data_IF_729196908075
#
_entry.id   IF_729196908075
#
_cell.length_a   1.000
_cell.length_b   1.000
_cell.length_c   1.000
_cell.angle_alpha   90.00
_cell.angle_beta   90.00
_cell.angle_gamma   90.00
#
_symmetry.space_group_name_H-M   'P 1'
#
loop_
_entity.id
_entity.type
_entity.pdbx_description
1 polymer ?
#
# COMPACT_ATOMS: atom_id res chain seq x y z
N UNK A 1 -3.24 -11.02 -19.02
CA UNK A 1 -3.54 -11.38 -20.42
C UNK A 1 -2.07 -11.92 -21.54
N UNK A 2 -1.52 -10.66 -21.35
CA UNK A 2 -0.02 -11.48 -22.28
C UNK A 2 0.81 -12.21 -21.50
N UNK A 3 0.80 -11.95 -20.13
CA UNK A 3 1.61 -12.80 -19.41
C UNK A 3 1.57 -14.30 -19.80
N UNK A 4 0.12 -14.29 -18.94
CA UNK A 4 -1.08 -15.47 -19.09
C UNK A 4 -0.59 -16.14 -20.53
N UNK A 5 -0.42 -16.21 -21.35
CA UNK A 5 -0.43 -16.30 -22.54
C UNK A 5 1.27 -17.16 -22.94
N UNK A 6 2.20 -15.65 -22.59
CA UNK A 6 3.34 -16.21 -22.82
C UNK A 6 3.94 -17.59 -21.36
N UNK A 7 3.44 -17.64 -20.62
CA UNK A 7 3.87 -18.36 -19.61
C UNK A 7 2.95 -20.12 -19.95
N UNK A 8 1.97 -19.48 -20.37
CA UNK A 8 1.15 -21.42 -20.78
C UNK A 8 1.89 -21.74 -21.78
N UNK A 9 1.93 -20.73 -22.97
CA UNK A 9 2.99 -21.61 -24.21
C UNK A 9 4.25 -22.14 -23.98
N UNK A 10 4.63 -21.23 -23.09
CA UNK A 10 6.24 -22.02 -22.73
C UNK A 10 6.02 -23.30 -21.72
N UNK A 11 4.91 -23.49 -20.77
CA UNK A 11 5.02 -24.67 -20.44
C UNK A 11 4.24 -25.76 -21.01
N UNK A 12 3.37 -25.34 -21.93
CA UNK A 12 2.81 -26.78 -22.46
C UNK A 12 3.01 -26.54 -24.07
N UNK A 13 3.93 -25.47 -24.53
CA UNK A 13 3.95 -25.78 -26.06
C UNK A 13 3.46 -27.39 -26.66
N UNK A 14 4.59 -28.01 -26.28
CA UNK A 14 4.41 -29.07 -27.01
C UNK A 14 3.04 -30.55 -26.59
N UNK A 15 2.04 -29.83 -25.60
CA UNK A 15 0.72 -30.21 -25.32
C UNK A 15 -0.54 -29.78 -25.56
N UNK A 16 -0.87 -29.54 -26.62
CA UNK A 16 -2.39 -29.15 -27.08
C UNK A 16 -2.99 -29.14 -26.03
N UNK A 17 -3.52 -29.96 -25.61
CA UNK A 17 -4.96 -30.62 -24.71
C UNK A 17 -4.80 -30.31 -23.01
N UNK A 18 -3.46 -29.85 -22.88
CA UNK A 18 -2.92 -29.29 -21.41
C UNK A 18 -2.78 -27.77 -21.82
N UNK A 19 -2.37 -27.23 -22.87
CA UNK A 19 -2.61 -26.05 -22.72
C UNK A 19 -4.01 -25.11 -22.82
N UNK A 20 -5.36 -25.96 -23.43
CA UNK A 20 -6.31 -25.53 -23.24
C UNK A 20 -6.95 -25.85 -22.22
N UNK A 21 -6.51 -26.69 -21.13
CA UNK A 21 -6.69 -26.82 -20.15
C UNK A 21 -7.00 -25.72 -19.35
N UNK A 22 -5.31 -25.66 -19.11
CA UNK A 22 -4.35 -24.28 -18.58
C UNK A 22 -5.02 -22.99 -18.95
N UNK A 23 -5.38 -22.73 -20.00
CA UNK A 23 -5.83 -21.22 -20.57
C UNK A 23 -7.28 -21.29 -20.15
N UNK A 24 -8.28 -22.37 -20.30
CA UNK A 24 -9.44 -21.80 -20.06
C UNK A 24 -9.99 -22.71 -18.20
N UNK A 25 -9.35 -21.82 -17.18
CA UNK A 25 -9.63 -21.93 -16.12
C UNK A 25 -11.28 -22.12 -15.71
N UNK A 26 -11.80 -22.85 -15.31
CA UNK A 26 -13.07 -22.95 -14.63
C UNK A 26 -13.51 -21.94 -13.57
N UNK A 27 -14.90 -21.55 -13.64
CA UNK A 27 -15.21 -20.06 -12.74
C UNK A 27 -15.00 -21.19 -11.29
N UNK A 28 -15.20 -20.33 -10.32
CA UNK A 28 -15.19 -20.30 -9.07
C UNK A 28 -16.79 -21.35 -9.03
N UNK A 29 -16.82 -22.07 -8.07
CA UNK A 29 -17.72 -22.87 -7.94
C UNK A 29 -19.08 -22.64 -7.27
N UNK A 30 -19.15 -21.49 -6.81
CA UNK A 30 -20.59 -20.71 -6.58
C UNK A 30 -21.00 -19.96 -7.58
N UNK A 31 -19.85 -19.46 -8.40
CA UNK A 31 -20.25 -18.52 -9.80
C UNK A 31 -20.76 -20.32 -10.87
N UNK A 32 -20.34 -20.92 -10.98
CA UNK A 32 -20.61 -22.13 -11.56
C UNK A 32 -22.05 -22.44 -11.33
N UNK A 33 -22.50 -22.47 -9.93
CA UNK A 33 -23.93 -22.88 -9.74
C UNK A 33 -24.68 -21.35 -10.12
N UNK A 34 -24.93 -20.44 -10.24
CA UNK A 34 -25.46 -19.36 -10.73
C UNK A 34 -24.73 -18.31 -11.48
N UNK A 35 -25.08 -18.24 -12.82
CA UNK A 35 -23.42 -17.78 -13.48
C UNK A 35 -24.08 -16.04 -13.85
N UNK A 36 -25.39 -16.31 -13.79
CA UNK A 36 -25.88 -14.34 -14.29
C UNK A 36 -25.87 -13.73 -12.89
N UNK A 37 -25.90 -14.07 -11.25
CA UNK A 37 -24.94 -13.48 -10.31
C UNK A 37 -25.99 -14.20 -9.01
N UNK A 38 -26.17 -14.52 -7.87
CA UNK A 38 -26.97 -15.24 -7.24
C UNK A 38 -27.44 -14.35 -5.84
N UNK A 39 -28.04 -12.64 -6.38
CA UNK A 39 -28.53 -11.82 -5.33
C UNK A 39 -29.85 -12.16 -5.30
N UNK A 40 -30.51 -13.15 -5.66
CA UNK A 40 -31.55 -13.64 -5.65
C UNK A 40 -31.63 -14.74 -4.37
N UNK A 41 -30.51 -14.61 -3.81
CA UNK A 41 -30.50 -15.63 -2.14
C UNK A 41 -30.71 -14.67 -1.08
N UNK A 42 -30.60 -13.22 -1.60
CA UNK A 42 -30.40 -12.41 -0.20
C UNK A 42 -31.53 -12.36 0.45
N UNK A 43 -32.62 -12.31 0.46
CA UNK A 43 -34.35 -12.51 1.11
C UNK A 43 -33.99 -13.60 2.18
N UNK A 44 -33.52 -14.58 1.32
CA UNK A 44 -33.59 -16.07 2.04
C UNK A 44 -32.67 -16.18 3.05
N UNK A 45 -31.66 -16.01 3.11
CA UNK A 45 -30.41 -15.52 4.23
C UNK A 45 -30.09 -14.48 5.11
N UNK A 46 -30.41 -14.20 5.80
CA UNK A 46 -30.00 -13.08 6.69
C UNK A 46 -28.99 -12.50 6.72
N UNK A 47 -27.55 -13.13 7.08
CA UNK A 47 -26.28 -13.17 6.64
C UNK A 47 -25.95 -12.56 5.01
N UNK A 48 -26.50 -12.25 4.28
CA UNK A 48 -26.41 -11.58 2.50
C UNK A 48 -27.15 -10.52 2.84
N UNK A 49 -28.48 -10.36 3.82
CA UNK A 49 -28.97 -9.06 3.87
C UNK A 49 -27.96 -7.99 4.81
N UNK A 50 -27.21 -8.56 5.74
CA UNK A 50 -26.36 -7.75 6.58
C UNK A 50 -25.27 -7.52 5.83
N UNK A 51 -24.48 -8.72 4.81
CA UNK A 51 -23.63 -8.48 4.03
C UNK A 51 -24.13 -6.85 2.62
N UNK A 52 -25.28 -7.26 2.49
CA UNK A 52 -25.23 -5.95 1.63
C UNK A 52 -25.14 -4.54 2.12
N UNK A 53 -25.71 -4.25 3.48
CA UNK A 53 -25.36 -2.97 4.04
C UNK A 53 -23.61 -2.65 4.38
N UNK A 54 -23.00 -3.62 3.92
CA UNK A 54 -21.34 -3.85 4.12
C UNK A 54 -21.18 -3.30 3.08
N UNK A 55 -21.68 -4.00 1.29
CA UNK A 55 -21.52 -3.32 0.16
C UNK A 55 -21.70 -2.06 -0.06
N UNK A 56 -22.90 -1.50 0.35
CA UNK A 56 -23.55 -0.15 0.16
C UNK A 56 -22.00 0.80 1.44
N UNK A 57 -21.75 0.04 2.38
CA UNK A 57 -20.39 0.91 2.76
C UNK A 57 -19.27 0.75 2.12
N UNK A 58 -19.14 0.30 1.61
CA UNK A 58 -17.81 0.06 0.61
C UNK A 58 -18.14 0.62 -0.73
N UNK A 59 -19.25 0.58 -1.39
CA UNK A 59 -19.61 1.41 -2.48
C UNK A 59 -18.74 0.01 -3.54
N UNK A 60 -19.15 -1.22 -3.11
CA UNK A 60 -18.96 -2.39 -4.23
C UNK A 60 -20.02 -3.28 -4.24
N UNK A 61 -20.86 -3.28 -5.32
CA UNK A 61 -21.53 -3.94 -5.79
C UNK A 61 -20.75 -5.60 -6.25
N UNK A 62 -21.29 -6.35 -5.39
CA UNK A 62 -21.20 -8.18 -6.25
C UNK A 62 -21.87 -8.58 -7.03
N UNK A 63 -21.44 -9.90 -7.85
CA UNK A 63 -22.08 -9.71 -8.71
C UNK A 63 -22.56 -10.95 -8.32
N UNK A 64 -21.93 -11.89 -7.26
CA UNK A 64 -21.60 -13.41 -6.68
C UNK A 64 -22.26 -12.34 -4.91
N UNK A 65 -22.88 -12.37 -4.28
CA UNK A 65 -22.53 -11.76 -3.08
C UNK A 65 -22.54 -13.24 -1.74
N UNK A 66 -22.22 -14.58 -2.66
CA UNK A 66 -21.76 -15.67 -1.92
C UNK A 66 -20.31 -15.52 -1.92
N UNK A 67 -19.28 -15.18 -2.72
CA UNK A 67 -18.29 -15.07 -2.69
C UNK A 67 -18.05 -13.80 -1.54
N UNK A 68 -18.45 -13.23 -1.12
CA UNK A 68 -18.12 -12.42 0.01
C UNK A 68 -18.76 -13.31 1.30
N UNK A 69 -20.00 -13.49 1.26
CA UNK A 69 -20.68 -14.18 2.41
C UNK A 69 -19.72 -15.60 2.99
N UNK A 70 -18.33 -16.40 1.97
CA UNK A 70 -17.78 -16.90 1.86
C UNK A 70 -15.89 -16.18 2.58
N UNK A 71 -16.13 -15.35 1.97
CA UNK A 71 -14.62 -14.55 2.88
C UNK A 71 -15.30 -14.31 4.00
N UNK A 72 -16.43 -13.86 4.55
CA UNK A 72 -16.45 -13.58 6.23
C UNK A 72 -17.10 -15.00 6.85
N UNK A 73 -17.00 -15.76 6.06
CA UNK A 73 -16.84 -17.40 7.21
C UNK A 73 -15.51 -18.24 7.21
N UNK A 74 -15.53 -17.67 8.93
CA UNK A 74 -14.18 -18.44 9.51
C UNK A 74 -14.17 -19.86 9.47
N UNK A 75 -12.59 -20.83 9.11
CA UNK A 75 -12.87 -22.02 9.32
C UNK A 75 -13.22 -22.99 10.77
N UNK A 76 -13.69 -21.92 11.36
CA UNK A 76 -14.66 -22.71 12.28
C UNK A 76 -16.17 -23.14 12.43
N UNK A 77 -16.45 -22.46 11.15
CA UNK A 77 -18.27 -22.38 10.35
C UNK A 77 -17.94 -23.96 10.16
N UNK A 78 -17.59 -24.36 9.55
CA UNK A 78 -17.06 -25.60 8.34
C UNK A 78 -17.85 -25.14 7.01
N UNK A 79 -18.44 -26.34 6.44
CA UNK A 79 -19.23 -26.22 5.46
C UNK A 79 -20.82 -25.91 5.53
N UNK A 80 -20.99 -25.04 4.64
CA UNK A 80 -22.26 -24.71 4.75
C UNK A 80 -22.82 -24.60 3.03
N UNK A 81 -24.30 -25.06 3.04
CA UNK A 81 -24.76 -24.70 1.70
C UNK A 81 -24.54 -23.31 0.61
N UNK A 82 -24.73 -21.96 1.67
CA UNK A 82 -24.55 -21.14 1.61
C UNK A 82 -23.15 -20.64 0.81
N UNK A 83 -21.87 -21.16 1.62
CA UNK A 83 -20.97 -21.07 1.28
C UNK A 83 -19.89 -21.90 0.59
N UNK A 84 -19.94 -23.32 0.61
CA UNK A 84 -19.23 -24.40 0.09
C UNK A 84 -17.99 -24.24 1.26
N UNK A 85 -17.81 -23.91 1.90
CA UNK A 85 -16.75 -23.99 3.00
C UNK A 85 -16.57 -22.80 3.24
N UNK A 86 -14.60 -22.58 3.70
CA UNK A 86 -14.32 -21.24 4.89
C UNK A 86 -13.79 -20.55 3.96
N UNK A 87 -13.16 -19.44 4.40
CA UNK A 87 -12.59 -17.85 4.07
C UNK A 87 -11.06 -18.96 3.30
N UNK A 88 -10.13 -19.50 4.19
CA UNK A 88 -9.05 -19.87 3.83
C UNK A 88 -8.72 -19.90 2.44
N UNK A 89 -8.86 -20.45 1.42
CA UNK A 89 -8.54 -20.33 0.11
C UNK A 89 -8.67 -18.69 -0.46
N UNK A 90 -9.56 -17.86 -0.13
CA UNK A 90 -9.66 -17.40 -0.52
C UNK A 90 -8.75 -16.22 0.17
N UNK A 91 -8.21 -16.03 1.43
CA UNK A 91 -7.25 -15.32 2.27
C UNK A 91 -6.12 -15.91 1.58
N UNK A 92 -5.20 -17.30 0.96
CA UNK A 92 -4.00 -17.36 0.37
C UNK A 92 -4.31 -16.29 -0.95
N UNK A 93 -5.22 -16.73 -1.69
CA UNK A 93 -5.52 -16.05 -3.01
C UNK A 93 -5.14 -14.32 -2.33
N UNK A 94 -5.54 -14.08 -1.52
CA UNK A 94 -5.81 -12.53 -1.48
C UNK A 94 -4.44 -11.71 -1.21
N UNK A 95 -3.62 -12.44 -0.56
CA UNK A 95 -2.39 -12.40 0.12
C UNK A 95 -1.57 -12.41 -1.15
N UNK A 96 -1.70 -13.20 -1.74
CA UNK A 96 -0.87 -13.09 -3.35
C UNK A 96 -1.44 -11.63 -4.44
N UNK A 97 -2.65 -11.71 -4.45
CA UNK A 97 -3.32 -10.41 -4.96
C UNK A 97 -2.61 -8.98 -4.41
N UNK A 98 -2.53 -9.17 -2.89
CA UNK A 98 -1.90 -8.04 -2.20
C UNK A 98 -0.77 -7.76 -2.24
N UNK A 99 0.08 -8.57 -2.17
CA UNK A 99 1.61 -8.42 -2.64
C UNK A 99 1.66 -8.23 -4.09
N UNK A 100 1.03 -8.46 -5.04
CA UNK A 100 1.40 -8.31 -6.34
C UNK A 100 0.83 -6.56 -6.70
N UNK A 101 -0.30 -5.73 -6.27
CA UNK A 101 -0.38 -4.64 -6.00
C UNK A 101 0.22 -4.00 -5.17
N UNK A 102 0.80 -4.35 -4.03
CA UNK A 102 2.11 -3.38 -3.23
C UNK A 102 2.84 -3.60 -3.99
N UNK A 103 3.65 -4.50 -5.00
CA UNK A 103 4.79 -4.72 -5.45
C UNK A 103 5.03 -3.81 -6.07
N UNK A 104 4.19 -3.69 -7.23
CA UNK A 104 4.15 -2.91 -8.48
C UNK A 104 3.49 -1.37 -8.21
N UNK A 105 3.23 -0.88 -7.13
CA UNK A 105 2.70 -0.30 -6.77
C UNK A 105 4.07 0.71 -6.38
N UNK A 106 4.94 0.04 -5.63
CA UNK A 106 6.03 0.25 -4.98
C UNK A 106 7.23 0.66 -5.50
N UNK A 107 7.21 -0.65 -6.91
CA UNK A 107 7.68 -0.43 -8.16
C UNK A 107 7.64 1.02 -9.30
N UNK A 108 6.84 1.21 -8.88
CA UNK A 108 6.12 2.12 -9.60
C UNK A 108 6.90 3.46 -9.68
N UNK A 109 6.19 3.96 -7.56
CA UNK A 109 6.39 5.26 -6.97
C UNK A 109 7.59 5.67 -6.57
N UNK A 110 8.79 4.16 -6.78
CA UNK A 110 9.82 4.78 -6.09
C UNK A 110 10.91 3.82 -6.93
N UNK A 111 11.35 4.56 -8.13
CA UNK A 111 12.17 3.72 -8.93
C UNK A 111 13.74 4.34 -8.80
N UNK A 112 14.00 4.74 -7.67
CA UNK A 112 15.26 5.13 -7.38
C UNK A 112 15.85 3.85 -6.46
N UNK A 113 15.15 3.34 -5.66
CA UNK A 113 15.06 2.34 -4.77
C UNK A 113 15.53 1.15 -5.08
N UNK A 114 16.78 0.43 -4.63
CA UNK A 114 16.75 -1.22 -4.89
C UNK A 114 15.98 -2.17 -4.51
N UNK A 115 16.13 -3.44 -4.88
CA UNK A 115 14.91 -4.90 -4.44
C UNK A 115 15.32 -4.44 -3.02
N UNK A 116 15.78 -4.48 -2.02
CA UNK A 116 15.66 -4.63 -0.92
C UNK A 116 15.14 -3.53 -0.01
N UNK A 117 14.92 -2.52 -0.59
CA UNK A 117 14.59 -1.18 0.02
C UNK A 117 12.70 -1.71 -0.22
N UNK A 118 12.80 -1.92 -1.46
CA UNK A 118 11.24 -1.97 -1.63
C UNK A 118 10.74 -3.48 -1.12
N UNK A 119 11.15 -4.42 -0.73
CA UNK A 119 10.63 -5.41 -0.14
C UNK A 119 10.68 -5.40 1.37
N UNK A 120 11.23 -3.86 1.71
CA UNK A 120 11.22 -3.68 3.22
C UNK A 120 9.40 -2.74 3.70
N UNK A 121 9.77 -1.59 2.54
CA UNK A 121 8.22 -0.97 2.30
C UNK A 121 7.27 -1.83 2.52
N UNK A 122 7.25 -3.01 1.18
CA UNK A 122 6.28 -3.99 1.48
C UNK A 122 5.91 -4.68 2.62
N UNK A 123 6.81 -4.81 3.05
CA UNK A 123 6.71 -5.99 4.24
C UNK A 123 6.48 -5.16 5.68
N UNK A 124 6.45 -3.53 5.44
CA UNK A 124 6.09 -2.51 6.21
C UNK A 124 4.27 -2.03 5.92
N UNK A 125 4.13 -2.24 4.74
CA UNK A 125 2.69 -1.76 4.48
C UNK A 125 2.18 -2.69 4.39
N UNK A 126 2.08 -4.34 4.08
CA UNK A 126 1.67 -5.37 4.56
C UNK A 126 1.78 -6.37 5.48
N UNK A 127 1.66 -5.98 6.07
CA UNK A 127 1.52 -7.01 7.66
C UNK A 127 0.64 -7.16 8.30
N UNK A 128 0.31 -7.83 8.93
CA UNK A 128 -1.05 -8.44 10.10
C UNK A 128 -1.13 -6.75 10.65
N UNK A 129 -0.54 -5.77 11.45
CA UNK A 129 -1.16 -4.94 12.40
C UNK A 129 -1.68 -4.00 11.22
N UNK A 130 -1.44 -3.27 9.98
CA UNK A 130 -1.61 -2.70 9.10
C UNK A 130 -3.22 -3.22 8.56
N UNK A 131 -3.10 -4.42 7.99
CA UNK A 131 -4.37 -5.21 8.10
C UNK A 131 -5.60 -5.35 8.88
N UNK A 132 -5.08 -5.76 10.06
CA UNK A 132 -5.75 -5.26 10.98
C UNK A 132 -6.50 -4.00 11.36
N UNK A 133 -6.18 -3.02 11.23
CA UNK A 133 -6.43 -1.27 11.08
C UNK A 133 -7.42 -0.87 10.16
N UNK A 134 -7.20 -1.46 9.24
CA UNK A 134 -7.75 -1.40 7.67
C UNK A 134 -9.40 -2.44 7.84
N UNK A 135 -8.98 -3.17 8.40
CA UNK A 135 -10.29 -4.48 8.30
C UNK A 135 -11.03 -3.65 10.02
N UNK A 136 -10.88 -3.17 10.93
CA UNK A 136 -11.30 -2.10 11.93
C UNK A 136 -11.80 -0.72 11.44
N UNK A 137 -11.09 -0.27 10.41
CA UNK A 137 -11.90 1.22 9.78
C UNK A 137 -13.22 0.77 8.87
N UNK A 138 -12.60 -0.63 8.32
CA UNK A 138 -13.72 -0.83 7.45
C UNK A 138 -15.12 -1.99 8.29
N UNK A 139 -15.35 -1.23 9.68
CA UNK A 139 -15.70 -2.28 10.37
C UNK A 139 -15.91 -3.68 9.92
N UNK A 140 -14.95 -4.19 9.31
CA UNK A 140 -15.58 -6.03 8.84
C UNK A 140 -15.87 -7.00 9.68
N UNK A 141 -15.31 -6.79 11.09
CA UNK A 141 -15.68 -7.48 11.93
C UNK A 141 -16.71 -7.98 12.68
N UNK A 142 -17.64 -6.31 12.35
CA UNK A 142 -19.03 -6.82 12.69
C UNK A 142 -19.83 -8.12 11.42
N UNK A 143 -19.37 -7.82 10.62
CA UNK A 143 -20.47 -8.93 9.84
C UNK A 143 -19.47 -10.22 9.55
N UNK A 144 -18.39 -10.49 10.77
CA UNK A 144 -17.64 -11.89 10.55
C UNK A 144 -18.44 -13.01 10.95
N UNK A 145 -18.38 -14.18 10.26
CA UNK A 145 -19.19 -15.42 10.74
C UNK A 145 -18.20 -16.54 11.25
N UNK A 146 -18.81 -16.55 13.19
CA UNK A 146 -17.75 -17.67 13.72
C UNK A 146 -18.46 -18.54 14.35
N UNK A 147 -18.34 -20.18 14.14
CA UNK A 147 -19.36 -20.88 15.14
C UNK A 147 -19.54 -20.57 16.38
N UNK A 148 -18.44 -20.18 17.11
CA UNK A 148 -18.45 -19.31 18.83
C UNK A 148 -18.18 -17.95 18.22
N UNK A 149 -19.26 -17.02 18.69
CA UNK A 149 -18.48 -15.73 18.55
C UNK A 149 -17.50 -15.47 19.13
N UNK A 150 -16.22 -14.71 19.06
CA UNK A 150 -15.13 -14.68 19.41
C UNK A 150 -15.77 -13.06 20.28
N UNK A 151 -15.28 -12.71 21.55
CA UNK A 151 -15.14 -11.72 22.44
C UNK A 151 -14.16 -10.42 21.86
N UNK A 152 -13.12 -11.16 20.99
CA UNK A 152 -12.34 -9.97 20.66
C UNK A 152 -11.88 -10.93 19.33
N UNK A 153 -11.88 -10.37 18.52
CA UNK A 153 -10.89 -10.60 17.11
C UNK A 153 -9.35 -10.33 17.31
N UNK A 154 -8.56 -11.59 17.20
CA UNK A 154 -6.88 -11.01 17.14
C UNK A 154 -6.29 -10.12 16.06
N UNK A 155 -5.20 -9.89 16.06
CA UNK A 155 -4.53 -8.85 15.07
C UNK A 155 -4.58 -9.78 13.84
N UNK A 156 -4.32 -11.31 14.11
CA UNK A 156 -3.93 -12.25 12.82
C UNK A 156 -5.47 -12.22 11.97
N UNK A 157 -6.42 -12.68 12.88
CA UNK A 157 -8.19 -12.78 11.99
C UNK A 157 -8.52 -11.73 11.76
N UNK A 158 -8.30 -11.00 12.19
CA UNK A 158 -8.56 -9.62 10.99
C UNK A 158 -7.41 -9.34 9.88
N UNK A 159 -6.88 -9.37 9.70
CA UNK A 159 -5.71 -9.79 8.85
C UNK A 159 -6.21 -10.90 7.49
N UNK A 160 -6.49 -11.92 7.81
CA UNK A 160 -6.49 -12.76 7.51
C UNK A 160 -8.78 -12.70 7.00
N UNK A 161 -8.69 -11.66 7.35
CA UNK A 161 -10.32 -11.65 7.24
C UNK A 161 -10.31 -10.55 5.80
N UNK A 162 -9.96 -9.23 6.23
CA UNK A 162 -9.34 -8.74 5.28
C UNK A 162 -8.76 -9.48 3.64
N UNK A 163 -7.60 -9.75 3.44
CA UNK A 163 -6.92 -10.96 2.86
C UNK A 163 -8.37 -11.45 2.12
N UNK A 164 -8.76 -12.74 2.90
CA UNK A 164 -9.96 -13.01 1.80
C UNK A 164 -11.13 -11.96 1.30
N UNK A 165 -11.24 -10.84 1.68
CA UNK A 165 -12.29 -9.92 1.22
C UNK A 165 -11.42 -9.72 -0.37
N UNK A 166 -10.24 -9.25 -0.54
CA UNK A 166 -9.65 -9.17 -1.43
C UNK A 166 -9.73 -10.54 -2.38
N UNK A 167 -9.26 -11.62 -2.02
CA UNK A 167 -9.76 -12.58 -2.59
C UNK A 167 -11.01 -12.67 -3.64
N UNK A 168 -11.96 -12.71 -2.76
CA UNK A 168 -13.01 -12.76 -3.02
C UNK A 168 -13.60 -11.45 -4.23
N UNK A 169 -12.70 -10.00 -3.83
CA UNK A 169 -13.13 -9.10 -4.41
C UNK A 169 -12.27 -9.69 -6.47
N UNK A 170 -11.37 -9.72 -5.97
CA UNK A 170 -10.51 -10.05 -7.21
C UNK A 170 -11.48 -11.31 -7.87
N UNK A 171 -12.16 -12.66 -7.08
CA UNK A 171 -12.73 -13.54 -8.09
C UNK A 171 -13.73 -13.06 -8.69
N UNK A 172 -14.77 -11.78 -7.80
CA UNK A 172 -15.67 -11.54 -8.67
C UNK A 172 -15.90 -10.28 -9.34
N UNK A 173 -14.77 -9.36 -9.67
CA UNK A 173 -14.52 -7.66 -10.37
C UNK A 173 -13.13 -8.16 -10.94
N UNK A 174 -12.47 -8.87 -10.59
CA UNK A 174 -10.50 -8.78 -10.87
C UNK A 174 -9.99 -7.76 -10.11
N UNK A 175 -8.75 -7.78 -11.02
CA UNK A 175 -7.54 -6.67 -10.17
C UNK A 175 -7.59 -5.46 -10.59
N UNK A 176 -8.52 -4.60 -11.29
CA UNK A 176 -8.42 -3.08 -11.07
C UNK A 176 -9.54 -2.98 -9.72
N UNK A 177 -10.48 -3.46 -9.43
CA UNK A 177 -11.13 -3.08 -7.99
C UNK A 177 -10.48 -3.20 -6.69
N UNK A 178 -9.18 -4.50 -7.09
CA UNK A 178 -8.73 -4.67 -5.99
C UNK A 178 -7.42 -3.52 -6.17
N UNK A 179 -6.74 -2.71 -6.98
CA UNK A 179 -6.30 -2.06 -6.98
C UNK A 179 -6.47 -0.34 -6.31
N UNK A 180 -7.65 -0.25 -6.96
CA UNK A 180 -8.79 1.15 -6.27
C UNK A 180 -8.85 0.69 -4.90
N UNK A 181 -9.26 -0.11 -4.32
CA UNK A 181 -9.22 -0.54 -3.06
C UNK A 181 -7.79 0.08 -2.18
N UNK A 182 -6.85 -1.28 -2.72
CA UNK A 182 -5.68 -0.59 -2.24
C UNK A 182 -4.67 0.83 -2.31
N UNK A 183 -5.29 1.56 -3.10
CA UNK A 183 -4.94 3.12 -3.13
C UNK A 183 -6.10 3.52 -2.06
N UNK A 184 -6.74 3.52 -1.57
CA UNK A 184 -7.62 4.17 -1.00
C UNK A 184 -7.37 3.69 0.58
N UNK A 185 -7.35 2.73 0.77
CA UNK A 185 -6.91 1.93 2.21
C UNK A 185 -5.74 1.73 2.93
N UNK A 186 -4.75 1.10 2.21
CA UNK A 186 -3.48 0.72 2.28
C UNK A 186 -2.82 1.89 1.79
N UNK A 187 -2.20 2.48 0.51
CA UNK A 187 -1.33 2.86 -0.11
C UNK A 187 -1.41 4.96 1.45
N UNK A 188 -2.37 5.33 1.55
CA UNK A 188 -2.05 6.56 2.12
C UNK A 188 -1.63 6.38 3.54
N UNK A 189 -1.77 4.97 3.96
CA UNK A 189 -0.90 4.94 5.11
C UNK A 189 0.72 4.90 5.55
N UNK A 190 1.14 4.47 4.35
CA UNK A 190 2.46 4.50 3.62
C UNK A 190 3.27 5.67 3.66
N UNK A 191 2.48 6.72 3.96
CA UNK A 191 3.17 8.24 4.19
C UNK A 191 3.31 8.18 5.52
N UNK A 192 2.27 8.17 6.34
CA UNK A 192 2.17 7.97 7.64
C UNK A 192 3.80 6.84 8.70
N UNK A 193 3.56 5.66 7.58
CA UNK A 193 4.87 4.67 8.04
C UNK A 193 5.92 5.23 7.86
N UNK A 194 6.07 6.08 6.36
CA UNK A 194 7.64 6.15 5.85
C UNK A 194 7.81 7.54 7.24
N UNK A 195 6.87 8.51 7.65
CA UNK A 195 7.20 9.30 8.83
C UNK A 195 7.62 9.04 9.96
N UNK A 196 7.02 7.88 10.38
CA UNK A 196 7.28 7.66 11.78
C UNK A 196 8.96 6.54 11.66
N UNK A 197 9.09 6.17 10.58
CA UNK A 197 10.42 5.47 10.30
C UNK A 197 10.46 3.95 10.91
N UNK A 198 9.28 3.46 11.71
CA UNK A 198 8.99 2.30 13.07
C UNK A 198 9.54 1.11 11.84
N UNK A 199 9.61 0.95 10.33
CA UNK A 199 9.94 -0.01 9.76
C UNK A 199 11.38 -0.69 10.12
N UNK A 200 12.37 0.19 10.54
CA UNK A 200 13.19 -0.94 10.93
C UNK A 200 13.82 -0.78 11.95
N UNK A 201 14.35 -2.04 12.78
CA UNK A 201 14.78 -2.19 13.64
C UNK A 201 16.36 -1.71 13.43
N UNK A 202 17.10 -0.59 14.82
CA UNK A 202 17.95 -0.07 14.45
C UNK A 202 19.58 -0.85 13.72
N UNK A 203 19.27 -2.08 13.93
CA UNK A 203 20.70 -2.90 13.17
C UNK A 203 20.43 -2.87 12.07
N UNK A 204 19.34 -3.30 11.41
CA UNK A 204 18.94 -3.52 9.94
C UNK A 204 19.13 -2.35 9.21
N UNK A 205 18.68 -1.22 9.71
CA UNK A 205 18.97 0.15 9.37
C UNK A 205 20.31 0.81 9.39
N UNK A 206 21.14 0.46 10.37
CA UNK A 206 22.67 0.86 10.21
C UNK A 206 23.15 -0.08 9.26
N UNK A 207 22.72 -1.15 9.09
CA UNK A 207 23.02 -2.26 7.82
C UNK A 207 22.92 -1.81 6.78
N UNK A 208 21.90 -1.26 6.09
CA UNK A 208 21.25 -0.63 4.76
C UNK A 208 21.92 0.30 4.78
N UNK A 209 22.42 1.72 6.17
CA UNK A 209 23.13 2.72 5.07
C UNK A 209 24.74 1.98 5.25
N UNK A 210 25.58 1.26 5.86
CA UNK A 210 26.81 0.74 5.10
C UNK A 210 26.88 0.01 4.53
N UNK A 211 25.96 -0.51 3.88
CA UNK A 211 25.60 -1.16 2.57
C UNK A 211 25.21 -0.30 1.40
N UNK A 212 24.95 0.87 1.61
CA UNK A 212 25.21 1.95 0.34
C UNK A 212 26.09 2.65 0.09
N UNK A 213 27.48 2.74 1.13
CA UNK A 213 28.61 2.91 1.15
C UNK A 213 29.41 2.21 0.63
N UNK A 214 29.10 1.53 0.14
CA UNK A 214 30.09 0.31 -0.96
C UNK A 214 31.02 1.35 -1.87
N UNK A 215 32.43 1.07 -1.93
CA UNK A 215 33.18 1.43 -2.85
C UNK A 215 33.04 0.71 -4.21
N UNK A 216 33.33 1.11 -5.20
CA UNK A 216 32.61 0.83 -6.90
C UNK A 216 33.98 0.07 -7.15
N UNK A 217 34.94 -0.22 -6.22
CA UNK A 217 35.77 -1.75 -6.45
C UNK A 217 35.65 -2.93 -6.16
N UNK A 218 34.52 -3.65 -6.06
CA UNK A 218 33.95 -4.85 -6.50
C UNK A 218 34.34 -5.74 -5.53
N UNK A 219 34.60 -5.70 -4.48
CA UNK A 219 34.82 -6.31 -3.25
C UNK A 219 33.38 -6.54 -2.58
N UNK A 220 33.69 -7.52 -1.47
CA UNK A 220 32.34 -8.12 -0.44
C UNK A 220 31.86 -6.83 0.72
N UNK A 221 30.89 -5.89 0.33
CA UNK A 221 30.45 -5.42 1.15
C UNK A 221 30.81 -5.69 2.41
N UNK A 222 31.19 -4.37 3.22
CA UNK A 222 31.36 -4.39 4.33
C UNK A 222 30.09 -4.14 5.14
N UNK A 223 30.09 -5.06 6.41
CA UNK A 223 28.36 -5.29 7.30
C UNK A 223 28.70 -4.47 8.32
N UNK A 224 28.35 -3.98 9.10
CA UNK A 224 28.46 -3.56 10.83
C UNK A 224 28.68 -5.16 11.65
N UNK A 225 29.83 -4.65 12.41
CA UNK A 225 30.00 -5.67 13.49
C UNK A 225 29.64 -5.26 14.58
N UNK A 226 29.13 -6.47 15.63
CA UNK A 226 28.40 -5.95 16.69
C UNK A 226 29.52 -7.23 17.99
N UNK A 227 29.82 -6.31 19.25
CA UNK A 227 31.16 -6.94 20.11
C UNK A 227 30.36 -6.69 21.27
N UNK A 228 30.03 -7.66 22.53
CA UNK A 228 30.22 -7.42 23.52
C UNK A 228 31.38 -7.27 24.20
N UNK A 229 31.20 -5.64 24.73
CA UNK A 229 32.73 -5.31 25.70
C UNK A 229 32.51 -5.31 26.89
N UNK A 230 31.65 -5.32 27.28
CA UNK A 230 31.37 -5.17 29.13
C UNK A 230 29.99 -6.41 28.83
N UNK A 231 29.86 -7.31 29.95
CA UNK A 231 29.05 -7.79 31.10
C UNK A 231 28.89 -7.29 32.54
N UNK A 232 28.24 -6.94 33.36
CA UNK A 232 27.91 -6.56 34.34
C UNK A 232 26.53 -6.92 35.22
N UNK A 233 26.73 -6.91 36.11
CA UNK A 233 25.06 -7.20 37.31
C UNK A 233 25.02 -9.29 37.70
N UNK A 234 23.86 -9.84 38.16
CA UNK A 234 23.90 -11.05 38.86
C UNK A 234 22.86 -11.46 37.74
N UNK A 235 23.21 -12.74 37.83
CA UNK A 235 22.35 -14.03 36.61
C UNK A 235 20.92 -13.25 36.28
N UNK A 236 20.14 -12.51 36.92
CA UNK A 236 18.39 -12.17 37.05
C UNK A 236 19.09 -10.84 36.62
N UNK A 237 19.50 -10.18 36.13
CA UNK A 237 19.93 -8.69 35.97
C UNK A 237 21.38 -8.29 35.44
N UNK A 238 21.27 -8.85 34.55
CA UNK A 238 22.39 -8.67 33.58
C UNK A 238 22.49 -7.49 32.84
N UNK A 239 23.44 -6.49 32.90
CA UNK A 239 23.55 -5.45 31.84
C UNK A 239 24.68 -5.60 30.77
N UNK A 240 24.00 -5.65 29.35
CA UNK A 240 25.34 -6.20 28.62
C UNK A 240 25.63 -4.64 27.86
N UNK A 241 26.95 -4.32 27.95
CA UNK A 241 27.55 -3.43 27.00
C UNK A 241 27.92 -3.63 25.65
N UNK A 242 27.37 -2.98 24.36
CA UNK A 242 27.44 -3.74 23.29
C UNK A 242 28.24 -2.49 22.06
N UNK A 243 29.03 -2.94 21.60
CA UNK A 243 29.71 -1.86 20.51
C UNK A 243 29.03 -2.07 18.71
N UNK A 244 28.70 -1.40 18.26
CA UNK A 244 28.95 -1.68 16.84
C UNK A 244 30.90 -1.24 16.16
N UNK A 245 31.15 -1.63 15.12
CA UNK A 245 32.05 -1.44 14.50
C UNK A 245 31.94 -1.49 13.08
N UNK A 246 32.51 -0.29 12.25
CA UNK A 246 32.07 -0.30 10.68
C UNK A 246 33.63 -0.11 10.10
N UNK A 247 34.44 -0.92 9.40
CA UNK A 247 35.62 -0.68 8.69
C UNK A 247 36.88 -0.89 9.78
N UNK A 248 36.39 -1.58 11.06
CA UNK A 248 37.47 -1.52 11.81
C UNK A 248 37.20 -0.10 12.96
N UNK A 249 36.36 0.88 12.63
CA UNK A 249 36.22 2.15 13.48
C UNK A 249 34.98 1.93 14.30
N UNK A 250 34.56 2.05 16.03
CA UNK A 250 34.13 2.04 16.37
C UNK A 250 32.50 3.23 15.94
N UNK A 251 31.76 3.03 16.03
CA UNK A 251 30.69 4.08 15.54
C UNK A 251 29.94 4.54 17.55
N UNK A 252 29.83 3.58 18.04
CA UNK A 252 28.85 3.24 19.05
C UNK A 252 29.06 2.38 20.20
N UNK A 253 28.45 2.89 21.47
CA UNK A 253 28.29 1.70 22.30
C UNK A 253 27.30 1.86 22.86
N UNK A 254 26.59 0.78 23.23
CA UNK A 254 25.35 1.00 24.62
C UNK A 254 25.30 0.10 25.10
N UNK A 255 23.77 0.01 25.89
CA UNK A 255 23.72 -0.84 27.04
C UNK A 255 22.54 -1.66 26.71
N UNK A 256 22.04 -2.64 27.55
CA UNK A 256 20.83 -3.13 27.46
C UNK A 256 20.73 -4.34 28.43
N UNK A 257 19.64 -4.98 28.87
CA UNK A 257 19.12 -6.30 29.18
C UNK A 257 18.92 -7.69 28.67
N UNK A 258 19.01 -7.66 27.46
CA UNK A 258 19.69 -8.22 26.34
C UNK A 258 20.66 -8.08 25.72
N UNK A 259 21.38 -8.74 24.76
CA UNK A 259 22.41 -8.69 23.98
C UNK A 259 21.87 -8.11 22.91
N UNK A 260 20.48 -8.54 22.39
CA UNK A 260 19.61 -7.92 21.27
C UNK A 260 19.57 -6.34 21.35
N UNK A 261 19.17 -6.38 22.72
CA UNK A 261 18.61 -4.91 23.03
C UNK A 261 19.65 -3.83 22.99
N UNK A 262 20.71 -4.70 23.44
CA UNK A 262 22.08 -3.40 23.59
C UNK A 262 22.31 -3.38 22.43
N UNK A 263 22.33 -4.54 21.40
CA UNK A 263 22.96 -4.23 19.80
C UNK A 263 21.67 -3.56 19.11
N UNK A 264 20.61 -2.82 19.38
CA UNK A 264 19.73 -2.09 18.49
C UNK A 264 19.73 -0.76 19.14
N UNK A 265 19.90 -0.80 20.22
CA UNK A 265 20.73 0.50 21.27
C UNK A 265 21.54 1.18 20.59
N UNK A 266 23.06 0.00 20.57
CA UNK A 266 23.89 0.73 19.86
C UNK A 266 24.00 1.10 18.42
N UNK A 267 23.03 0.37 17.77
CA UNK A 267 22.76 0.77 15.97
C UNK A 267 22.30 2.09 16.19
N UNK A 268 21.32 2.31 17.18
CA UNK A 268 20.69 3.97 17.21
C UNK A 268 21.37 4.74 17.64
N UNK A 269 22.43 4.29 18.14
CA UNK A 269 22.97 5.90 18.79
C UNK A 269 24.09 5.86 17.44
N UNK A 270 24.57 4.56 16.64
CA UNK A 270 25.47 4.76 16.01
C UNK A 270 24.40 5.77 15.07
N UNK A 271 23.29 5.45 14.39
CA UNK A 271 22.94 6.49 13.59
C UNK A 271 22.56 8.22 13.56
N UNK A 272 22.15 8.03 15.18
CA UNK A 272 22.21 9.59 15.54
C UNK A 272 23.85 10.55 14.96
N UNK A 273 24.63 9.33 15.85
CA UNK A 273 26.23 10.32 16.10
C UNK A 273 26.40 10.33 14.36
N UNK A 274 26.29 9.07 14.00
CA UNK A 274 27.15 9.19 12.25
C UNK A 274 26.27 9.75 10.92
N UNK A 275 25.30 11.32 11.31
CA UNK A 275 24.21 11.65 10.84
C UNK A 275 25.27 12.35 9.41
N UNK A 276 26.58 12.63 9.65
CA UNK A 276 27.08 13.44 8.37
C UNK A 276 27.64 12.35 7.76
N UNK A 277 28.69 11.13 8.41
CA UNK A 277 29.10 9.61 7.30
C UNK A 277 27.56 9.40 6.41
N UNK A 278 26.48 9.27 6.12
CA UNK A 278 25.58 8.61 5.64
C UNK A 278 24.58 10.08 4.78
N UNK A 279 25.07 10.58 3.71
CA UNK A 279 24.22 11.65 3.12
C UNK A 279 22.83 11.06 2.12
N UNK A 280 23.36 9.68 2.25
CA UNK A 280 21.96 8.94 1.69
C UNK A 280 21.10 8.68 2.19
N UNK A 281 21.10 9.20 4.08
CA UNK A 281 19.93 8.83 4.67
C UNK A 281 18.98 10.23 4.25
N UNK A 282 19.76 11.70 4.24
CA UNK A 282 19.04 12.68 3.83
C UNK A 282 18.54 12.74 2.63
N UNK A 283 19.08 11.93 1.43
CA UNK A 283 19.05 11.64 0.45
C UNK A 283 17.85 10.58 -0.12
N UNK A 284 17.75 9.36 0.99
CA UNK A 284 16.22 9.04 1.31
C UNK A 284 15.11 9.38 1.33
N UNK A 285 15.10 10.79 2.81
CA UNK A 285 14.44 11.37 3.24
C UNK A 285 13.89 12.39 1.98
N UNK A 286 15.20 12.80 1.64
CA UNK A 286 14.95 14.07 0.07
C UNK A 286 13.52 13.09 -1.03
N UNK A 287 14.12 12.06 -1.35
CA UNK A 287 13.66 11.57 -2.42
C UNK A 287 12.12 11.12 -2.19
N UNK A 288 11.81 10.41 -0.61
CA UNK A 288 10.44 10.11 -0.28
C UNK A 288 9.79 11.36 -0.36
N UNK A 289 10.37 12.61 0.27
CA UNK A 289 9.19 13.70 0.08
C UNK A 289 9.34 14.36 -1.56
N UNK A 290 9.99 14.11 -2.26
CA UNK A 290 9.91 14.27 -3.25
C UNK A 290 8.86 13.12 -4.33
N UNK A 291 8.95 11.97 -3.99
CA UNK A 291 7.87 11.11 -4.35
C UNK A 291 6.57 11.76 -3.44
N UNK A 292 6.53 12.14 -2.36
CA UNK A 292 5.25 12.30 -1.71
C UNK A 292 4.53 13.50 -2.61
N UNK A 293 5.57 14.60 -2.25
CA UNK A 293 5.19 16.19 -3.29
C UNK A 293 4.71 15.71 -4.51
N UNK A 294 4.92 14.65 -5.51
CA UNK A 294 4.35 14.35 -6.52
C UNK A 294 2.65 13.70 -6.40
N UNK A 295 2.71 12.78 -5.63
CA UNK A 295 1.41 12.24 -5.16
C UNK A 295 0.44 13.37 -4.40
N UNK A 296 0.66 14.56 -3.97
CA UNK A 296 0.14 15.55 -3.27
C UNK A 296 -0.86 16.57 -4.45
N UNK A 297 0.05 16.22 -5.43
CA UNK A 297 -0.37 17.15 -6.99
C UNK A 297 -0.49 16.44 -8.50
N UNK A 298 -1.62 15.31 -7.76
CA UNK A 298 -2.33 14.94 -9.24
C UNK A 298 -2.55 15.93 -10.31
N UNK A 299 -3.07 17.31 -10.60
CA UNK A 299 -3.03 17.96 -11.05
C UNK A 299 -2.29 18.60 -12.35
N UNK A 300 -1.39 18.24 -12.50
CA UNK A 300 -0.22 18.40 -12.82
C UNK A 300 0.04 18.06 -14.37
N UNK A 301 -0.31 16.43 -14.11
CA UNK A 301 -0.11 15.06 -14.91
C UNK A 301 -1.19 15.46 -16.08
N UNK A 302 -2.55 15.87 -16.19
CA UNK A 302 -3.83 16.15 -16.70
C UNK A 302 -3.23 17.24 -17.87
N UNK A 303 -2.75 17.88 -17.43
CA UNK A 303 -2.09 18.87 -18.22
C UNK A 303 -0.95 18.68 -19.07
N UNK A 304 -0.04 18.26 -19.33
CA UNK A 304 1.06 17.60 -20.38
C UNK A 304 0.91 16.39 -21.21
N UNK A 305 -0.48 15.65 -21.17
CA UNK A 305 -1.08 14.71 -21.77
C UNK A 305 -1.98 15.24 -22.86
N UNK A 306 -2.16 16.18 -23.17
CA UNK A 306 -3.35 17.21 -24.20
C UNK A 306 -2.60 17.71 -24.74
N UNK A 307 -1.68 17.75 -25.57
CA UNK A 307 -0.70 18.80 -26.01
C UNK A 307 0.44 18.35 -27.60
N UNK A 308 -0.13 16.73 -27.67
CA UNK A 308 0.66 16.35 -28.98
C UNK A 308 -0.28 15.21 -29.63
N UNK A 309 -1.08 15.90 -30.31
CA UNK A 309 -1.78 15.35 -31.50
C UNK A 309 -2.83 16.73 -31.95
N UNK A 310 -2.79 17.13 -32.94
CA UNK A 310 -2.79 16.71 -34.28
C UNK A 310 -2.19 17.36 -35.38
N UNK A 311 -1.31 17.46 -36.25
CA UNK A 311 -0.54 17.52 -37.24
C UNK A 311 -0.47 17.12 -38.40
N UNK A 312 -1.37 17.84 -39.17
CA UNK A 312 -1.84 17.12 -40.84
C UNK A 312 -2.65 18.19 -40.93
N UNK A 313 -2.11 18.39 -42.54
CA UNK A 313 -2.54 19.09 -43.76
C UNK A 313 -3.31 19.84 -43.92
N UNK A 314 -3.54 20.78 -45.08
CA UNK A 314 -4.52 21.24 -46.07
C UNK A 314 -5.81 21.20 -46.51
N UNK A 315 -6.23 22.76 -46.99
CA UNK A 315 -7.25 23.07 -47.80
C UNK A 315 -8.76 23.17 -47.23
N UNK A 316 -9.46 23.75 -47.27
CA UNK A 316 -9.60 25.03 -48.62
C UNK A 316 -10.45 26.12 -48.11
N UNK A 317 -10.82 27.31 -48.90
CA UNK A 317 -11.49 28.27 -48.70
C UNK A 317 -12.12 29.07 -47.88
N UNK A 318 -12.08 29.90 -47.68
CA UNK A 318 -13.20 30.99 -46.86
C UNK A 318 -14.21 31.32 -47.83
N UNK A 319 -15.42 31.28 -47.57
CA UNK A 319 -15.80 32.61 -48.10
C UNK A 319 -16.53 33.97 -46.81
N UNK A 320 -16.40 35.00 -46.91
CA UNK A 320 -17.07 36.23 -46.90
C UNK A 320 -17.90 36.60 -45.78
N UNK A 321 -17.39 37.54 -44.88
CA UNK A 321 -18.54 38.65 -44.11
C UNK A 321 -19.81 39.50 -44.66
N UNK A 322 -20.67 39.73 -43.87
CA UNK A 322 -20.04 40.87 -43.86
C UNK A 322 -20.58 41.36 -42.10
N UNK A 323 -19.90 42.52 -42.00
CA UNK A 323 -19.99 43.59 -41.02
C UNK A 323 -21.33 44.64 -40.68
N UNK A 324 -21.68 45.24 -39.50
CA UNK A 324 -21.86 46.23 -38.65
C UNK A 324 -23.00 47.32 -39.63
N UNK A 325 -23.33 48.36 -38.70
CA UNK A 325 -23.07 49.23 -37.47
C UNK A 325 -23.84 49.76 -36.36
N UNK A 326 -22.75 50.02 -35.22
CA UNK A 326 -24.15 51.52 -34.70
C UNK A 326 -25.17 50.99 -33.19
N UNK A 327 -25.04 52.03 -32.56
CA UNK A 327 -24.23 53.42 -32.04
C UNK A 327 -24.69 54.03 -30.66
N UNK A 328 -24.30 54.50 -29.66
CA UNK A 328 -23.88 55.38 -28.86
C UNK A 328 -24.11 54.67 -27.58
N UNK A 329 -22.75 55.30 -26.59
CA UNK A 329 -22.58 56.10 -26.35
C UNK A 329 -23.26 57.08 -24.70
N UNK A 330 -22.20 56.54 -23.82
CA UNK A 330 -21.41 57.90 -23.01
C UNK A 330 -21.39 57.71 -21.49
N UNK A 331 -20.13 58.22 -20.85
CA UNK A 331 -19.65 59.01 -20.34
C UNK A 331 -20.23 59.21 -18.95
N UNK A 332 -19.29 58.81 -18.13
CA UNK A 332 -18.58 60.07 -16.58
C UNK A 332 -18.07 58.92 -15.43
N UNK A 333 -16.86 58.83 -15.45
CA UNK A 333 -15.61 59.79 -14.75
C UNK A 333 -16.43 60.48 -13.20
N UNK A 334 -15.10 60.26 -12.36
CA UNK A 334 -14.81 61.18 -11.55
C UNK A 334 -15.10 60.42 -9.66
N UNK A 335 -14.42 61.20 -8.66
CA UNK A 335 -13.16 60.75 -8.55
C UNK A 335 -12.90 60.78 -6.85
N UNK A 336 -11.85 60.17 -6.54
CA UNK A 336 -10.82 60.71 -5.44
C UNK A 336 -11.35 60.92 -4.20
N UNK A 337 -10.89 59.80 -2.67
CA UNK A 337 -10.07 59.59 -1.94
C UNK A 337 -9.96 61.24 -0.85
N UNK A 338 -9.09 61.33 0.64
CA UNK A 338 -8.43 60.26 0.78
C UNK A 338 -8.58 60.32 2.73
N UNK A 339 -8.21 59.59 3.67
CA UNK A 339 -7.29 59.67 4.73
C UNK A 339 -7.51 58.98 5.86
N UNK A 340 -7.06 58.65 6.88
CA UNK A 340 -6.10 58.25 8.06
C UNK A 340 -7.58 57.97 9.23
N UNK A 341 -7.18 57.19 10.19
CA UNK A 341 -5.74 56.41 10.74
C UNK A 341 -6.42 56.66 12.35
N UNK A 342 -5.63 55.86 13.01
CA UNK A 342 -6.15 55.30 14.69
C UNK A 342 -6.76 53.70 15.06
N UNK A 343 -5.79 53.13 15.36
CA UNK A 343 -5.67 52.41 16.81
C UNK A 343 -6.39 52.43 18.16
N UNK A 344 -7.20 51.65 17.98
CA UNK A 344 -6.63 51.09 19.88
C UNK A 344 -7.09 49.56 20.24
N UNK A 345 -6.19 49.06 21.08
CA UNK A 345 -6.05 47.88 21.73
C UNK A 345 -7.47 47.57 22.59
N UNK A 346 -8.23 46.41 22.77
CA UNK A 346 -8.37 45.76 24.23
C UNK A 346 -8.08 44.27 23.71
N UNK A 347 -7.51 42.67 24.14
CA UNK A 347 -7.44 42.29 25.86
C UNK A 347 -8.81 42.43 26.49
N UNK A 348 -9.08 40.86 26.50
CA UNK A 348 -9.19 40.34 27.69
C UNK A 348 -9.67 38.95 27.05
#
# INVERSE_FOLDING_TARGET
QIVDRVFSETLFKSHPDLLEVWTNLPPHPLQEKEPLGDRLWIPKFELLQKLTKFEESIGVEFTHIRLLARAFTDRSVGYTNLTLGSNQRLEFLGDTVLQLIASEYLYKYFPEHHEGHLSLLRSSLVNNRTQAVVCDDLGMANYALYNNPKAELKTKDRADLLEAFIGALYVDKGLEYCEVFCQVTLFPRLQDFIMNQDWNDPKSKLQQCCLTLRTMDGGEPDIPVYKVIECKGPTNTRVYTVAVYFRGTRLASAVGHSIQQAEMNAAKKALEISHDLFPQLDHQKRVIAKSMKKQRNPKKRRRSSSTSTTSNSTNTFQPTRPKSPSSYSRNRFRAKSPSRSKDTSNSS
#
